data_IF_398096654095
#
_entry.id   IF_398096654095
#
_cell.length_a   1.000
_cell.length_b   1.000
_cell.length_c   1.000
_cell.angle_alpha   90.00
_cell.angle_beta   90.00
_cell.angle_gamma   90.00
#
_symmetry.space_group_name_H-M   'P 1'
#
loop_
_entity.id
_entity.type
_entity.pdbx_description
1 polymer ?
#
# COMPACT_ATOMS: atom_id res chain seq x y z
N UNK A 1 -2.98 -12.02 -10.56
CA UNK A 1 -2.63 -11.40 -9.39
C UNK A 1 -4.49 -10.80 -9.25
N UNK A 2 -4.62 -10.51 -8.16
CA UNK A 2 -5.86 -9.57 -7.71
C UNK A 2 -5.87 -8.54 -7.17
N UNK A 3 -7.16 -7.67 -7.31
CA UNK A 3 -6.80 -6.23 -6.37
C UNK A 3 -7.02 -6.33 -4.92
N UNK A 4 -5.81 -5.34 -4.25
CA UNK A 4 -5.38 -5.65 -3.24
C UNK A 4 -4.35 -6.94 -2.28
N UNK A 5 -4.22 -7.71 -3.54
CA UNK A 5 -2.85 -8.92 -3.40
C UNK A 5 -1.47 -7.50 -2.91
N UNK A 6 -0.72 -8.51 -2.16
CA UNK A 6 0.21 -6.80 -1.29
C UNK A 6 1.30 -8.61 -1.84
N UNK A 7 2.56 -7.64 -2.67
CA UNK A 7 3.53 -8.05 -3.41
C UNK A 7 4.61 -7.79 -2.39
N UNK A 8 5.26 -9.06 -2.22
CA UNK A 8 6.76 -8.07 -1.11
C UNK A 8 7.97 -8.95 -2.31
N UNK A 9 8.75 -7.53 -2.43
CA UNK A 9 9.97 -8.14 -2.95
C UNK A 9 11.43 -8.24 -2.52
N UNK A 10 11.79 -9.01 -1.76
CA UNK A 10 12.76 -9.67 -1.09
C UNK A 10 13.99 -9.11 -1.58
N UNK A 11 14.26 -9.09 -2.94
CA UNK A 11 15.49 -8.84 -3.64
C UNK A 11 15.80 -7.39 -3.94
N UNK A 12 15.40 -6.68 -3.56
CA UNK A 12 15.77 -5.34 -3.51
C UNK A 12 16.34 -4.59 -2.46
N UNK A 13 16.87 -3.33 -2.66
CA UNK A 13 18.14 -3.23 -0.99
C UNK A 13 16.31 -2.77 -0.16
N UNK A 14 16.92 -2.74 0.94
CA UNK A 14 15.58 -3.04 2.24
C UNK A 14 14.09 -3.59 2.10
N UNK A 15 14.41 -4.37 0.96
CA UNK A 15 12.99 -5.05 0.57
C UNK A 15 12.03 -4.07 -0.10
N UNK A 16 11.37 -4.24 -0.70
CA UNK A 16 10.23 -3.73 -1.82
C UNK A 16 8.86 -4.26 -1.21
N UNK A 17 7.51 -2.95 -1.37
CA UNK A 17 6.30 -3.67 -1.64
C UNK A 17 5.82 -3.32 -2.42
N UNK A 18 4.59 -3.95 -3.14
CA UNK A 18 3.84 -3.28 -3.97
C UNK A 18 2.36 -3.93 -3.48
N UNK A 19 1.34 -3.27 -3.81
CA UNK A 19 -0.26 -3.63 -4.21
C UNK A 19 -0.57 -4.23 -5.75
N UNK A 20 -1.37 -5.02 -5.60
CA UNK A 20 -1.85 -5.42 -7.49
C UNK A 20 -3.04 -4.22 -6.92
N UNK A 21 -2.77 -3.19 -8.15
CA UNK A 21 -4.10 -2.29 -8.35
C UNK A 21 -5.24 -3.03 -8.94
N UNK A 22 -5.16 -4.21 -10.25
CA UNK A 22 -6.18 -4.80 -10.64
C UNK A 22 -4.63 -6.49 -10.91
N UNK A 23 -5.66 -6.89 -12.29
CA UNK A 23 -4.97 -8.21 -12.81
C UNK A 23 -3.41 -8.24 -13.35
N UNK A 24 -3.24 -6.58 -13.63
CA UNK A 24 -1.89 -6.77 -14.64
C UNK A 24 -1.61 -5.38 -14.16
N UNK A 25 -1.78 -4.42 -12.89
CA UNK A 25 -0.56 -3.08 -12.50
C UNK A 25 -0.92 -3.65 -11.06
N UNK A 26 0.58 -3.24 -10.95
CA UNK A 26 1.08 -2.95 -9.63
C UNK A 26 1.45 -1.00 -9.54
N UNK A 27 0.54 -1.08 -8.06
CA UNK A 27 1.10 0.01 -7.40
C UNK A 27 2.20 -0.06 -6.34
N UNK A 28 2.89 0.64 -6.33
CA UNK A 28 4.01 0.84 -5.58
C UNK A 28 4.65 2.56 -5.70
N UNK A 29 5.09 2.25 -3.86
CA UNK A 29 6.66 3.92 -4.03
C UNK A 29 7.66 3.47 -4.48
N UNK A 30 8.17 4.15 -5.12
CA UNK A 30 9.86 4.29 -5.43
C UNK A 30 10.23 6.15 -5.20
N UNK A 31 11.76 5.76 -4.69
CA UNK A 31 12.59 7.28 -5.29
C UNK A 31 12.57 8.18 -6.33
N UNK A 32 12.45 7.02 -7.43
CA UNK A 32 12.30 7.73 -9.43
C UNK A 32 10.62 8.52 -9.53
N UNK A 33 9.31 7.53 -8.95
CA UNK A 33 8.29 7.85 -9.15
C UNK A 33 7.59 7.84 -8.58
N UNK A 34 7.36 8.14 -7.49
CA UNK A 34 6.85 8.52 -6.06
C UNK A 34 6.14 7.20 -6.06
N UNK A 35 4.58 7.12 -5.67
CA UNK A 35 3.46 6.51 -5.76
C UNK A 35 2.93 6.46 -6.85
N UNK A 36 3.18 5.27 -7.81
CA UNK A 36 2.63 5.06 -9.08
C UNK A 36 2.19 3.86 -9.58
N UNK A 37 1.51 3.55 -10.74
CA UNK A 37 1.10 2.50 -11.04
C UNK A 37 2.03 2.66 -12.15
N UNK A 38 2.53 0.67 -11.92
CA UNK A 38 3.74 -0.17 -13.26
C UNK A 38 2.94 -0.97 -13.77
N UNK A 39 2.48 -1.07 -14.87
CA UNK A 39 2.47 -2.76 -15.90
C UNK A 39 3.45 -3.68 -14.74
N UNK A 40 2.58 -4.92 -14.22
CA UNK A 40 3.17 -5.80 -13.87
C UNK A 40 4.25 -6.42 -14.96
N UNK A 41 3.68 -6.51 -15.77
CA UNK A 41 4.88 -6.88 -17.52
C UNK A 41 5.59 -6.21 -17.83
N UNK A 42 7.08 -7.08 -18.33
CA UNK A 42 7.89 -5.74 -18.56
C UNK A 42 8.55 -7.01 -19.28
N UNK A 43 9.00 -6.05 -20.63
CA UNK A 43 9.88 -6.71 -21.32
C UNK A 43 11.30 -6.37 -21.34
N UNK A 44 12.33 -7.60 -21.92
CA UNK A 44 13.72 -7.27 -22.11
C UNK A 44 14.44 -8.31 -23.45
N UNK A 45 14.96 -7.63 -24.37
CA UNK A 45 14.73 -8.07 -25.58
C UNK A 45 13.46 -9.05 -26.06
N UNK A 46 13.28 -9.74 -26.12
CA UNK A 46 12.40 -10.82 -27.18
C UNK A 46 11.33 -11.85 -25.88
N UNK A 47 11.63 -11.35 -24.45
CA UNK A 47 11.16 -12.01 -24.05
C UNK A 47 10.44 -10.85 -22.69
N UNK A 48 9.22 -11.50 -22.40
CA UNK A 48 8.22 -11.17 -21.50
C UNK A 48 8.35 -11.69 -19.94
N UNK A 49 8.36 -10.71 -19.05
CA UNK A 49 8.85 -10.92 -17.79
C UNK A 49 7.55 -10.05 -16.73
N UNK A 50 7.23 -11.13 -15.98
CA UNK A 50 5.85 -10.60 -14.46
C UNK A 50 6.75 -9.81 -13.60
N UNK A 51 6.56 -8.89 -12.90
CA UNK A 51 7.36 -8.71 -11.82
C UNK A 51 6.65 -9.57 -10.48
N UNK A 52 5.78 -9.68 -10.71
CA UNK A 52 4.71 -10.37 -9.43
C UNK A 52 5.56 -12.16 -9.69
N UNK A 53 6.00 -12.67 -11.00
CA UNK A 53 6.30 -14.18 -11.14
C UNK A 53 7.87 -13.74 -10.98
N UNK A 54 8.94 -12.84 -10.61
CA UNK A 54 10.13 -12.81 -10.22
C UNK A 54 10.08 -13.65 -8.92
N UNK A 55 11.92 -13.97 -9.02
CA UNK A 55 11.99 -15.43 -7.89
C UNK A 55 12.15 -14.73 -6.25
N UNK A 56 11.79 -15.40 -5.62
CA UNK A 56 11.53 -15.18 -4.22
C UNK A 56 10.31 -13.84 -4.05
N UNK A 57 9.65 -13.39 -4.70
CA UNK A 57 8.46 -12.90 -4.72
C UNK A 57 7.57 -13.71 -3.58
N UNK A 58 6.87 -12.42 -2.52
CA UNK A 58 5.70 -13.80 -2.03
C UNK A 58 4.49 -12.63 -2.11
N UNK A 59 3.80 -13.61 -2.21
CA UNK A 59 2.60 -12.71 -2.85
C UNK A 59 1.43 -13.12 -1.60
N UNK A 60 0.83 -11.91 -0.54
CA UNK A 60 -0.33 -11.65 0.18
C UNK A 60 -1.28 -11.26 -0.28
N UNK A 61 -2.81 -12.99 -0.31
CA UNK A 61 -3.63 -12.37 -0.84
C UNK A 61 -4.74 -12.09 0.57
N UNK A 62 -5.69 -11.39 0.63
CA UNK A 62 -6.58 -10.61 1.42
C UNK A 62 -7.86 -11.80 1.23
N UNK A 63 -8.25 -12.52 2.74
CA UNK A 63 -9.14 -13.23 2.32
C UNK A 63 -10.10 -12.62 2.31
N UNK A 64 -10.53 -12.34 0.59
CA UNK A 64 -11.90 -11.27 0.03
C UNK A 64 -12.53 -12.26 0.11
N UNK A 65 -13.27 -13.44 0.22
CA UNK A 65 -13.91 -14.02 0.67
C UNK A 65 -14.72 -13.97 1.60
N UNK A 66 -13.90 -13.73 2.68
CA UNK A 66 -14.98 -13.16 4.01
C UNK A 66 -15.13 -12.07 3.98
N UNK A 67 -15.35 -11.23 3.31
CA UNK A 67 -16.17 -9.57 2.92
C UNK A 67 -16.96 -9.41 2.13
N UNK A 68 -18.16 -9.60 2.67
CA UNK A 68 -19.72 -9.65 1.92
C UNK A 68 -19.72 -8.52 0.75
N UNK A 69 -18.59 -7.27 0.89
CA UNK A 69 -18.48 -6.55 -0.01
C UNK A 69 -17.54 -6.50 -0.81
N UNK A 70 -17.08 -7.41 -1.04
CA UNK A 70 -15.71 -7.45 -1.31
C UNK A 70 -15.47 -6.66 -2.85
N UNK A 71 -15.88 -6.71 -3.86
CA UNK A 71 -16.26 -5.91 -5.18
C UNK A 71 -16.20 -4.32 -4.63
N UNK A 72 -17.26 -3.61 -4.06
CA UNK A 72 -17.19 -1.98 -3.15
C UNK A 72 -15.74 -1.90 -2.57
N UNK A 73 -15.51 -2.77 -1.75
CA UNK A 73 -13.96 -2.58 -0.97
C UNK A 73 -12.98 -2.46 -2.23
N UNK A 74 -12.97 -3.63 -2.87
CA UNK A 74 -11.97 -3.57 -3.95
C UNK A 74 -11.54 -2.00 -4.79
N UNK A 75 -13.13 -1.66 -5.54
CA UNK A 75 -13.02 -0.34 -5.88
C UNK A 75 -13.13 0.98 -4.66
N UNK A 76 -12.83 0.65 -3.36
CA UNK A 76 -12.89 2.06 -2.74
C UNK A 76 -11.41 1.94 -2.43
N UNK A 77 -10.22 0.44 -2.65
CA UNK A 77 -9.18 0.61 -2.57
C UNK A 77 -8.25 1.68 -3.46
N UNK A 78 -9.03 0.95 -4.54
CA UNK A 78 -8.43 1.43 -5.58
C UNK A 78 -8.32 3.24 -5.93
N UNK A 79 -9.47 3.72 -5.33
CA UNK A 79 -9.74 5.33 -5.49
C UNK A 79 -8.82 5.73 -4.07
N UNK A 80 -8.84 4.75 -3.02
CA UNK A 80 -7.92 5.32 -1.94
C UNK A 80 -6.36 5.88 -2.61
N UNK A 81 -6.08 4.36 -2.88
CA UNK A 81 -4.93 4.33 -3.47
C UNK A 81 -4.51 5.61 -4.83
N UNK A 82 -5.49 5.72 -6.09
CA UNK A 82 -5.13 6.71 -6.75
C UNK A 82 -5.17 8.42 -5.74
N UNK A 83 -6.05 8.47 -5.15
CA UNK A 83 -6.06 9.50 -4.30
C UNK A 83 -4.69 9.91 -3.53
N UNK A 84 -3.81 8.88 -2.93
CA UNK A 84 -2.67 8.92 -2.39
C UNK A 84 -1.59 9.20 -3.30
N UNK A 85 -1.37 8.36 -4.60
CA UNK A 85 -0.61 8.50 -5.56
C UNK A 85 -1.08 10.08 -6.03
N UNK A 86 -1.71 10.37 -6.36
CA UNK A 86 -2.30 12.08 -6.76
C UNK A 86 -1.25 13.35 -6.69
N UNK A 87 -0.80 12.56 -4.91
CA UNK A 87 0.05 13.97 -4.48
C UNK A 87 0.99 13.29 -3.41
N UNK A 88 1.61 12.17 -3.62
CA UNK A 88 1.65 11.89 -2.37
C UNK A 88 3.10 11.71 -3.13
N UNK A 89 4.20 12.01 -1.93
CA UNK A 89 6.02 12.07 -3.05
C UNK A 89 6.59 10.78 -2.03
N UNK A 90 8.04 10.43 -2.84
CA UNK A 90 8.88 9.06 -1.84
C UNK A 90 9.54 10.33 -1.54
N UNK A 91 9.71 9.51 0.31
CA UNK A 91 9.89 10.32 1.20
C UNK A 91 11.63 9.29 1.47
N UNK A 92 12.82 10.15 0.48
CA UNK A 92 14.19 9.46 0.95
C UNK A 92 14.45 9.49 2.28
N UNK A 93 14.00 10.94 3.19
CA UNK A 93 14.74 10.86 4.35
C UNK A 93 13.46 9.78 5.52
N UNK A 94 11.80 9.58 5.17
CA UNK A 94 11.33 9.12 5.72
C UNK A 94 11.93 7.73 5.64
N UNK A 95 12.58 6.75 4.52
CA UNK A 95 12.83 5.41 4.59
C UNK A 95 13.85 5.37 5.57
N UNK A 96 14.96 6.30 6.20
CA UNK A 96 16.09 6.20 6.96
C UNK A 96 14.74 6.31 8.69
N UNK A 97 13.68 7.36 8.83
CA UNK A 97 12.98 7.03 9.92
C UNK A 97 12.34 5.96 10.04
N UNK A 98 12.13 4.90 9.06
CA UNK A 98 11.34 3.59 9.38
C UNK A 98 12.37 2.87 10.20
N UNK A 99 13.65 3.17 10.41
CA UNK A 99 14.09 2.33 11.50
C UNK A 99 14.13 3.45 13.41
N UNK A 100 13.86 4.53 13.20
CA UNK A 100 13.46 4.88 14.13
C UNK A 100 11.81 5.16 14.85
N UNK A 101 11.86 3.92 15.76
CA UNK A 101 9.95 4.03 16.06
C UNK A 101 9.50 2.31 15.90
N UNK A 102 8.29 2.56 17.44
CA UNK A 102 7.40 1.59 16.63
C UNK A 102 6.91 1.43 15.75
N UNK A 103 6.84 -0.07 15.15
CA UNK A 103 5.52 -0.46 14.02
C UNK A 103 4.52 -0.94 14.55
N UNK A 104 4.11 -0.84 15.92
CA UNK A 104 2.97 -1.54 16.03
C UNK A 104 2.12 0.02 16.10
N UNK A 105 0.62 -0.62 15.89
CA UNK A 105 -0.48 0.82 15.68
C UNK A 105 -0.70 1.55 16.61
N UNK A 106 -0.13 2.46 17.37
CA UNK A 106 -0.24 3.22 18.58
C UNK A 106 -0.96 4.61 18.56
N UNK A 107 -1.63 5.13 19.66
CA UNK A 107 -1.94 6.61 19.85
C UNK A 107 -1.55 7.48 18.74
N UNK A 108 -0.23 7.86 18.17
CA UNK A 108 0.49 8.64 17.05
C UNK A 108 -0.36 7.99 16.20
N UNK A 109 0.24 6.31 15.97
CA UNK A 109 -0.61 6.17 14.28
C UNK A 109 -2.04 6.24 14.01
N UNK A 110 -2.71 6.10 15.06
CA UNK A 110 -3.94 6.64 15.00
C UNK A 110 -4.11 7.99 14.91
N UNK A 111 -3.46 9.24 15.44
CA UNK A 111 -4.33 10.17 15.29
C UNK A 111 -3.35 10.63 13.86
N UNK A 112 -2.27 10.40 13.33
CA UNK A 112 -2.14 10.26 12.06
C UNK A 112 -3.29 10.15 10.51
N UNK A 113 -3.43 8.60 11.14
CA UNK A 113 -4.49 7.95 10.31
C UNK A 113 -5.79 8.68 9.90
N UNK A 114 -6.36 9.16 11.52
CA UNK A 114 -7.69 10.00 11.63
C UNK A 114 -7.42 11.67 10.66
N UNK A 115 -6.26 11.86 10.75
CA UNK A 115 -5.83 13.19 9.92
C UNK A 115 -5.78 12.54 8.17
N UNK A 116 -5.44 11.87 7.94
CA UNK A 116 -5.53 11.10 6.39
C UNK A 116 -7.58 10.77 6.12
N UNK A 117 -8.30 10.15 7.15
CA UNK A 117 -9.16 9.94 6.68
C UNK A 117 -9.87 11.53 6.47
N UNK A 118 -10.07 12.16 7.41
CA UNK A 118 -10.71 13.10 6.90
C UNK A 118 -10.08 14.22 5.52
N UNK A 119 -8.58 14.15 5.54
CA UNK A 119 -8.45 14.51 4.01
C UNK A 119 -9.06 13.79 2.95
N UNK A 120 -8.88 12.32 3.14
CA UNK A 120 -9.64 11.71 2.26
C UNK A 120 -11.10 11.95 1.83
N UNK A 121 -11.67 11.90 2.88
CA UNK A 121 -13.61 12.00 3.20
C UNK A 121 -13.87 13.33 3.11
N UNK A 122 -12.76 14.43 2.74
CA UNK A 122 -12.77 16.24 2.29
C UNK A 122 -13.08 16.06 0.74
N UNK A 123 -11.98 15.10 0.48
CA UNK A 123 -11.22 15.34 -0.49
C UNK A 123 -12.27 14.59 -1.90
N UNK A 124 -12.58 13.09 -1.52
CA UNK A 124 -13.39 11.84 -2.22
C UNK A 124 -14.21 12.31 -3.35
N UNK A 125 -15.12 13.54 -3.32
CA UNK A 125 -16.05 13.63 -4.28
C UNK A 125 -15.13 14.86 -5.18
N UNK A 126 -13.90 14.96 -4.98
CA UNK A 126 -12.93 15.91 -6.16
C UNK A 126 -12.07 15.48 -6.21
N UNK A 127 -11.69 14.24 -6.56
CA UNK A 127 -10.63 13.64 -6.47
C UNK A 127 -9.32 13.93 -7.30
N UNK A 128 -9.82 14.66 -8.34
CA UNK A 128 -8.66 15.73 -8.76
C UNK A 128 -7.96 17.27 -8.06
N UNK A 129 -8.21 17.43 -7.14
CA UNK A 129 -7.82 18.02 -5.77
C UNK A 129 -6.37 17.36 -5.25
N UNK A 130 -6.54 16.09 -5.03
CA UNK A 130 -5.71 15.84 -4.68
C UNK A 130 -4.06 15.61 -4.98
N UNK A 131 -4.07 15.68 -6.28
CA UNK A 131 -2.84 16.61 -6.47
C UNK A 131 -2.24 17.96 -6.76
N UNK A 132 -3.55 18.76 -6.12
CA UNK A 132 -3.05 20.28 -6.11
C UNK A 132 -2.33 20.25 -4.42
N UNK A 133 -0.88 20.92 -4.21
CA UNK A 133 -0.61 21.23 -2.65
C UNK A 133 -1.11 21.58 -1.48
N UNK A 134 -1.48 20.53 -0.82
CA UNK A 134 -2.21 21.01 0.37
C UNK A 134 -3.21 20.48 0.71
N UNK A 135 -3.61 19.99 -0.81
CA UNK A 135 -4.86 19.09 -0.65
C UNK A 135 -4.22 17.52 -0.55
N UNK A 136 -3.13 16.89 -0.74
CA UNK A 136 -3.24 15.81 -0.85
C UNK A 136 -3.32 14.70 0.27
N UNK A 137 -4.32 13.87 0.43
CA UNK A 137 -4.09 12.82 1.43
C UNK A 137 -2.89 12.71 2.59
N UNK A 138 -1.88 11.86 2.22
CA UNK A 138 -0.61 11.96 2.87
C UNK A 138 0.64 12.84 2.48
N UNK A 139 1.39 13.85 2.48
CA UNK A 139 2.41 14.10 1.21
C UNK A 139 3.61 13.40 1.12
N UNK A 140 4.24 12.59 2.22
CA UNK A 140 5.19 11.95 1.99
C UNK A 140 5.41 10.35 2.19
N UNK A 141 5.43 9.55 1.45
CA UNK A 141 5.38 8.02 1.69
C UNK A 141 6.18 7.47 1.46
N UNK A 142 6.44 6.04 1.96
CA UNK A 142 7.35 4.63 1.88
C UNK A 142 6.47 3.69 1.11
N UNK A 143 7.14 2.77 0.44
CA UNK A 143 6.78 1.57 -0.41
C UNK A 143 5.73 1.17 0.43
N UNK A 144 6.11 0.43 1.90
CA UNK A 144 4.94 0.37 2.70
C UNK A 144 4.07 0.93 3.17
N UNK A 145 4.43 2.24 3.86
CA UNK A 145 3.56 2.97 4.26
C UNK A 145 2.35 3.53 3.25
N UNK A 146 2.82 3.54 2.10
CA UNK A 146 1.19 3.77 1.22
C UNK A 146 0.27 2.69 1.65
N UNK A 147 1.10 1.36 0.99
CA UNK A 147 0.11 0.16 1.04
C UNK A 147 -0.66 0.03 2.25
N UNK A 148 0.25 0.49 3.80
CA UNK A 148 -0.21 0.44 4.51
C UNK A 148 -1.58 1.44 4.83
N UNK A 149 -1.18 2.80 4.66
CA UNK A 149 -2.27 3.69 4.54
C UNK A 149 -3.38 3.12 3.53
N UNK A 150 -2.98 2.79 2.67
CA UNK A 150 -4.84 2.29 1.63
C UNK A 150 -5.27 1.39 2.19
N UNK A 151 -4.98 0.62 2.33
CA UNK A 151 -5.64 -0.26 3.96
C UNK A 151 -6.74 0.08 4.85
N UNK A 152 -5.76 1.15 5.64
CA UNK A 152 -6.40 1.27 6.43
C UNK A 152 -7.43 2.53 6.56
N UNK A 153 -7.37 3.27 5.11
CA UNK A 153 -8.47 4.34 4.90
C UNK A 153 -9.57 3.31 4.52
N UNK A 154 -9.37 1.96 3.75
CA UNK A 154 -10.50 2.03 3.11
C UNK A 154 -10.98 0.66 3.89
N UNK A 155 -10.85 0.44 5.00
CA UNK A 155 -11.59 -0.49 5.62
C UNK A 155 -11.81 0.21 7.16
N UNK A 156 -12.71 -0.38 7.85
CA UNK A 156 -13.17 0.18 9.37
C UNK A 156 -12.12 -0.08 9.97
N UNK A 157 -11.65 1.11 11.37
CA UNK A 157 -11.13 0.92 12.20
C UNK A 157 -11.00 -0.65 12.94
N UNK A 158 -9.92 -1.60 13.03
CA UNK A 158 -10.10 -2.62 13.53
C UNK A 158 -10.69 -3.89 12.63
N UNK A 159 -11.16 -3.68 11.92
CA UNK A 159 -11.68 -4.43 11.35
C UNK A 159 -10.75 -5.72 10.33
N UNK A 160 -10.38 -6.88 10.94
CA UNK A 160 -9.86 -8.04 11.16
C UNK A 160 -10.57 -8.71 10.00
N UNK A 161 -9.43 -9.41 8.75
CA UNK A 161 -8.20 -9.20 8.47
C UNK A 161 -7.73 -7.72 7.88
N UNK A 162 -8.63 -7.02 7.35
CA UNK A 162 -8.11 -5.84 6.44
C UNK A 162 -7.38 -4.93 6.83
N UNK A 163 -8.07 -4.46 8.00
CA UNK A 163 -7.30 -3.41 8.73
C UNK A 163 -5.84 -3.81 9.22
N UNK A 164 -5.06 -2.84 8.43
CA UNK A 164 -3.67 -3.54 8.54
C UNK A 164 -2.99 -2.70 9.94
N UNK A 165 -3.17 -3.51 11.47
CA UNK A 165 -2.63 -2.98 12.40
C UNK A 165 -1.20 -2.72 12.87
N UNK A 166 -1.01 -1.95 12.00
CA UNK A 166 0.62 -1.28 11.94
C UNK A 166 0.85 -0.06 11.78
N UNK A 167 1.60 0.90 12.59
CA UNK A 167 2.03 2.45 12.25
C UNK A 167 3.33 2.13 10.80
N UNK A 168 2.20 2.58 9.84
CA UNK A 168 2.66 3.17 8.09
C UNK A 168 3.99 3.73 8.49
N UNK A 169 4.07 4.53 9.51
CA UNK A 169 5.26 5.70 9.22
C UNK A 169 6.78 4.85 10.10
N UNK A 170 6.40 3.80 10.55
CA UNK A 170 7.78 3.41 11.01
C UNK A 170 7.45 1.72 10.79
N UNK A 171 6.93 0.72 9.82
CA UNK A 171 6.76 0.09 9.02
C UNK A 171 7.47 -0.57 8.13
N UNK A 172 8.40 -1.32 8.13
CA UNK A 172 9.22 -1.97 7.04
C UNK A 172 8.56 -2.52 6.24
N UNK A 173 9.07 -2.88 4.86
CA UNK A 173 8.92 -3.73 4.26
C UNK A 173 8.27 -5.31 5.00
N UNK A 174 9.44 -5.53 5.77
CA UNK A 174 10.10 -7.09 6.12
C UNK A 174 8.91 -6.96 7.32
N UNK A 175 8.55 -5.58 8.23
CA UNK A 175 7.16 -5.41 9.45
C UNK A 175 5.93 -5.99 8.72
N UNK A 176 5.86 -5.83 7.49
CA UNK A 176 4.70 -5.39 6.79
C UNK A 176 4.23 -6.93 7.02
N UNK A 177 5.12 -7.65 5.90
CA UNK A 177 5.64 -8.95 5.41
C UNK A 177 5.45 -10.04 7.06
N UNK A 178 5.93 -9.57 7.80
CA UNK A 178 5.61 -10.64 8.77
C UNK A 178 4.03 -10.97 9.46
N UNK A 179 3.66 -9.21 9.61
CA UNK A 179 1.89 -8.86 9.88
C UNK A 179 1.52 -9.68 8.94
N UNK A 180 1.33 -9.66 7.88
CA UNK A 180 0.30 -10.29 6.91
C UNK A 180 0.84 -12.33 7.33
N UNK A 181 1.33 -12.68 7.61
CA UNK A 181 1.90 -14.24 7.97
C UNK A 181 1.35 -14.32 9.03
N UNK A 182 1.31 -13.61 10.03
CA UNK A 182 -0.13 -13.40 11.39
C UNK A 182 -1.04 -12.95 11.33
N UNK A 183 -1.54 -12.60 9.87
CA UNK A 183 -2.99 -12.16 9.88
C UNK A 183 -3.98 -12.75 9.49
N UNK A 184 -3.79 -13.78 8.67
CA UNK A 184 -4.93 -14.60 8.45
C UNK A 184 -4.76 -14.54 6.60
N UNK A 185 -4.10 -13.58 6.38
CA UNK A 185 -3.69 -13.54 4.68
C UNK A 185 -2.74 -14.28 4.27
N UNK A 186 -3.79 -14.99 3.11
CA UNK A 186 -3.25 -16.14 2.37
C UNK A 186 -2.17 -16.24 1.35
N UNK A 187 -1.25 -16.48 1.68
CA UNK A 187 -0.10 -16.17 1.04
C UNK A 187 0.28 -17.71 -0.02
N UNK A 188 -0.08 -17.07 -1.44
CA UNK A 188 -0.15 -17.76 -2.90
C UNK A 188 0.70 -18.08 -3.46
N UNK A 189 1.94 -17.14 -3.29
CA UNK A 189 3.10 -17.62 -3.74
C UNK A 189 4.06 -17.62 -2.39
#
# INVERSE_FOLDING_TARGET
METGDILYFPNRPFHHIGMAYDARTVIHANHKKNFHKTSDQYETGSQSFYMSEGAGVEHFRPPWAKCSNADARKAELQRVADAIAAGAEYGKYRAVRLFAGDSAFGPEAFTRLMKYRERYEMGKATPDRFSQPGNEVIKTVTCSEAVIIAYQLTFPLGERPFFINLDGAHAMPNTLRTWLKASGWQKTR
#
